data_IF_629020884822
#
_entry.id   IF_629020884822
#
_cell.length_a   1.000
_cell.length_b   1.000
_cell.length_c   1.000
_cell.angle_alpha   90.00
_cell.angle_beta   90.00
_cell.angle_gamma   90.00
#
_symmetry.space_group_name_H-M   'P 1'
#
loop_
_entity.id
_entity.type
_entity.pdbx_description
1 polymer ?
#
# COMPACT_ATOMS: atom_id res chain seq x y z
N UNK A 1 -3.82 15.73 1.71
CA UNK A 1 -3.16 15.57 2.26
C UNK A 1 -3.58 14.68 3.28
N UNK A 2 -3.31 13.11 3.17
CA UNK A 2 -4.23 12.12 3.99
C UNK A 2 -4.89 12.63 5.26
N UNK A 3 -5.67 11.09 5.75
CA UNK A 3 -6.41 12.14 6.82
C UNK A 3 -5.12 11.27 8.14
N UNK A 4 -5.48 11.42 9.65
CA UNK A 4 -4.81 11.39 10.52
C UNK A 4 -4.51 9.89 11.00
N UNK A 5 -6.09 9.41 11.12
CA UNK A 5 -6.16 7.77 10.72
C UNK A 5 -5.52 6.96 10.04
N UNK A 6 -5.21 7.49 8.73
CA UNK A 6 -4.72 7.26 7.37
C UNK A 6 -2.91 7.17 8.10
N UNK A 7 -2.40 8.42 8.40
CA UNK A 7 -0.87 8.86 8.70
C UNK A 7 -0.30 7.66 9.77
N UNK A 8 -1.14 7.76 11.05
CA UNK A 8 -1.17 6.75 12.25
C UNK A 8 -0.87 5.39 11.73
N UNK A 9 -2.00 4.63 11.05
CA UNK A 9 -2.15 3.32 10.54
C UNK A 9 -0.92 3.32 9.70
N UNK A 10 -0.51 4.14 8.51
CA UNK A 10 0.69 3.72 8.09
C UNK A 10 2.14 4.02 8.65
N UNK A 11 2.44 4.54 9.54
CA UNK A 11 3.08 4.62 10.71
C UNK A 11 3.56 2.99 10.88
N UNK A 12 2.13 2.84 11.79
CA UNK A 12 2.04 1.67 12.65
C UNK A 12 2.80 -0.03 12.01
N UNK A 13 2.02 0.07 10.34
CA UNK A 13 2.74 -0.84 9.12
C UNK A 13 4.28 -0.68 9.17
N UNK A 14 4.64 0.67 8.95
CA UNK A 14 5.81 0.96 8.59
C UNK A 14 6.70 0.19 9.56
N UNK A 15 6.57 0.37 11.09
CA UNK A 15 7.25 0.25 12.46
C UNK A 15 6.72 -1.29 12.57
N UNK A 16 6.26 -1.88 11.80
CA UNK A 16 5.69 -3.47 12.11
C UNK A 16 6.60 -3.78 10.75
N UNK A 17 7.03 -3.52 10.05
CA UNK A 17 7.61 -3.93 8.86
C UNK A 17 8.95 -3.68 9.27
N UNK A 18 9.58 -2.81 9.77
CA UNK A 18 10.98 -2.97 10.58
C UNK A 18 11.39 -3.74 11.21
N UNK A 19 10.67 -3.85 12.52
CA UNK A 19 9.95 -5.33 13.43
C UNK A 19 10.23 -6.50 13.02
N UNK A 20 9.72 -6.91 11.82
CA UNK A 20 9.68 -8.07 11.26
C UNK A 20 10.67 -8.06 11.05
N UNK A 21 11.65 -6.87 10.03
CA UNK A 21 12.77 -7.42 9.02
C UNK A 21 14.08 -7.36 10.29
N UNK A 22 13.77 -6.69 11.45
CA UNK A 22 15.23 -6.64 12.77
C UNK A 22 15.05 -8.38 13.43
N UNK A 23 13.88 -8.64 12.94
CA UNK A 23 13.46 -9.86 13.82
C UNK A 23 13.51 -11.21 12.89
N UNK A 24 14.16 -10.90 11.82
CA UNK A 24 14.42 -11.92 10.60
C UNK A 24 13.11 -12.52 10.07
N UNK A 25 12.16 -12.06 10.63
CA UNK A 25 10.68 -12.98 10.40
C UNK A 25 9.75 -12.39 9.18
N UNK A 26 8.78 -13.22 8.60
CA UNK A 26 8.46 -13.23 7.02
C UNK A 26 7.40 -12.04 7.69
N UNK A 27 8.02 -10.96 6.61
CA UNK A 27 6.67 -10.03 6.55
C UNK A 27 5.32 -10.25 5.52
N UNK A 28 4.17 -9.02 5.39
CA UNK A 28 3.01 -9.41 4.86
C UNK A 28 3.22 -9.97 3.39
N UNK A 29 2.42 -10.79 2.87
CA UNK A 29 2.92 -11.31 1.15
C UNK A 29 2.61 -10.52 0.37
N UNK A 30 3.53 -11.08 -0.45
CA UNK A 30 3.45 -9.62 -1.99
C UNK A 30 2.18 -8.92 -2.46
N UNK A 31 0.89 -9.62 -2.22
CA UNK A 31 -0.35 -9.23 -2.49
C UNK A 31 -0.58 -7.84 -1.40
N UNK A 32 -0.93 -8.53 -0.17
CA UNK A 32 -0.99 -7.35 0.97
C UNK A 32 -0.03 -6.24 0.99
N UNK A 33 1.22 -6.11 0.54
CA UNK A 33 1.99 -5.15 0.05
C UNK A 33 1.75 -4.26 -0.92
N UNK A 34 1.05 -4.93 -2.36
CA UNK A 34 1.03 -4.62 -3.38
C UNK A 34 -0.63 -3.67 -3.19
N UNK A 35 -1.23 -4.18 -2.31
CA UNK A 35 -2.90 -4.07 -1.80
C UNK A 35 -2.49 -2.17 -1.32
N UNK A 36 -1.84 -2.15 0.39
CA UNK A 36 -1.28 -1.09 0.41
C UNK A 36 -0.39 -0.13 -0.18
N UNK A 37 0.61 -0.75 -1.26
CA UNK A 37 1.32 0.52 -2.14
C UNK A 37 -0.01 0.99 -2.83
N UNK A 38 -1.35 0.46 -3.86
CA UNK A 38 -2.18 0.95 -4.80
C UNK A 38 -2.86 2.17 -4.12
N UNK A 39 -3.57 1.48 -2.68
CA UNK A 39 -4.64 2.74 -1.84
C UNK A 39 -3.48 3.95 -1.51
N UNK A 40 -2.25 3.48 -0.47
CA UNK A 40 -1.43 4.59 -0.38
C UNK A 40 -1.49 5.45 -1.69
N UNK A 41 -1.36 4.68 -3.13
CA UNK A 41 -0.83 5.90 -3.96
C UNK A 41 -1.88 6.56 -4.24
N UNK A 42 -3.17 6.84 -3.79
CA UNK A 42 -4.53 7.16 -4.43
C UNK A 42 -4.86 8.18 -3.49
N UNK A 43 -4.66 7.31 -2.13
CA UNK A 43 -4.68 8.27 -1.03
C UNK A 43 -4.17 9.76 -0.54
N UNK A 44 -3.01 9.25 -1.67
CA UNK A 44 -1.84 10.88 -1.47
C UNK A 44 -1.95 11.74 -2.68
N UNK A 45 -3.32 11.31 -3.38
CA UNK A 45 -3.42 11.90 -4.84
C UNK A 45 -2.34 11.82 -6.01
N UNK A 46 -1.81 11.14 -5.62
CA UNK A 46 -0.73 10.72 -6.60
C UNK A 46 -1.47 10.59 -8.20
N UNK A 47 -1.13 10.95 -9.30
CA UNK A 47 -1.59 10.91 -10.45
C UNK A 47 -0.89 9.87 -11.58
N UNK A 48 -1.47 8.54 -11.49
CA UNK A 48 -0.78 7.65 -12.24
C UNK A 48 -0.52 7.62 -13.59
N UNK A 49 -0.70 8.65 -14.43
CA UNK A 49 -0.14 9.24 -15.63
C UNK A 49 1.18 9.88 -15.50
N UNK A 50 1.29 10.41 -14.27
CA UNK A 50 2.91 10.76 -13.52
C UNK A 50 3.59 9.66 -13.54
N UNK A 51 3.29 8.88 -13.22
CA UNK A 51 3.93 7.61 -12.73
C UNK A 51 4.79 6.83 -14.17
N UNK A 52 6.25 6.66 -13.65
CA UNK A 52 6.89 6.13 -14.37
C UNK A 52 6.91 4.59 -15.25
N UNK A 53 6.17 4.36 -16.37
CA UNK A 53 6.00 3.25 -16.79
C UNK A 53 7.14 2.09 -16.64
N UNK A 54 6.93 1.02 -16.00
CA UNK A 54 8.34 -0.11 -15.76
C UNK A 54 8.40 -0.62 -16.26
N UNK A 55 9.80 -0.92 -16.58
CA UNK A 55 10.16 -1.95 -17.95
C UNK A 55 9.95 -2.79 -18.60
N UNK A 56 10.75 -3.42 -18.98
CA UNK A 56 9.69 -4.82 -19.64
C UNK A 56 10.85 -5.81 -18.50
N UNK A 57 11.48 -5.68 -17.72
CA UNK A 57 12.41 -6.69 -16.87
C UNK A 57 11.67 -5.98 -15.56
N UNK A 58 11.10 -4.86 -15.23
CA UNK A 58 10.58 -4.73 -13.61
C UNK A 58 9.44 -5.32 -13.25
N UNK A 59 9.46 -6.76 -12.90
CA UNK A 59 8.40 -7.65 -13.05
C UNK A 59 7.56 -7.08 -11.31
N UNK A 60 8.71 -5.87 -10.38
CA UNK A 60 7.88 -5.50 -9.30
C UNK A 60 7.44 -4.41 -9.34
N UNK A 61 7.85 -3.58 -10.44
CA UNK A 61 7.28 -2.13 -10.42
C UNK A 61 6.23 -2.82 -11.38
N UNK A 62 5.73 -3.33 -12.51
CA UNK A 62 4.69 -3.86 -13.08
C UNK A 62 3.48 -4.16 -12.17
N UNK A 63 3.86 -5.21 -11.27
CA UNK A 63 2.82 -5.41 -10.59
C UNK A 63 2.63 -4.56 -9.43
N UNK A 64 3.42 -3.37 -8.96
CA UNK A 64 3.25 -2.35 -8.22
C UNK A 64 2.16 -1.70 -9.22
N UNK A 65 2.77 -0.56 -10.41
CA UNK A 65 1.72 -0.27 -11.10
C UNK A 65 0.35 -0.88 -11.52
N UNK A 66 0.12 -1.92 -12.02
CA UNK A 66 -0.69 -2.65 -12.44
C UNK A 66 -1.99 -2.64 -11.17
N UNK A 67 -1.11 -2.96 -9.94
CA UNK A 67 -2.41 -2.89 -8.60
C UNK A 67 -2.64 -1.27 -8.79
N UNK A 68 -2.23 -0.33 -8.62
CA UNK A 68 -2.66 0.95 -8.94
C UNK A 68 -2.98 1.90 -10.13
N UNK A 69 -3.06 1.08 -11.15
CA UNK A 69 -4.12 1.09 -11.95
C UNK A 69 -5.34 0.32 -12.17
N UNK A 70 -5.20 -0.63 -11.25
CA UNK A 70 -6.72 -1.42 -10.71
C UNK A 70 -7.72 -0.63 -10.13
N UNK A 71 -7.49 -0.05 -9.09
CA UNK A 71 -7.44 0.56 -7.74
C UNK A 71 -8.32 1.95 -8.59
N UNK A 72 -7.84 2.74 -9.44
CA UNK A 72 -7.68 4.13 -10.20
C UNK A 72 -8.67 3.66 -11.25
N UNK A 73 -9.04 2.87 -12.12
CA UNK A 73 -9.86 2.22 -13.29
C UNK A 73 -10.75 1.98 -12.61
N UNK A 74 -11.19 1.22 -11.33
CA UNK A 74 -12.82 1.27 -10.28
C UNK A 74 -13.01 2.75 -9.70
N UNK A 75 -12.29 3.63 -10.30
CA UNK A 75 -12.83 4.71 -9.55
C UNK A 75 -12.87 5.28 -8.47
N UNK A 76 -11.57 4.90 -7.74
CA UNK A 76 -11.54 4.73 -6.10
C UNK A 76 -10.90 6.40 -6.20
N UNK A 77 -12.08 7.08 -5.19
CA UNK A 77 -11.39 8.37 -4.66
C UNK A 77 -10.21 8.13 -3.62
N UNK A 78 -9.93 9.48 -3.55
CA UNK A 78 -8.84 9.55 -2.31
C UNK A 78 -9.44 9.41 -0.95
N UNK A 79 -10.14 9.64 -0.43
CA UNK A 79 -11.10 9.15 0.51
C UNK A 79 -11.54 7.79 0.75
N UNK A 80 -11.94 6.95 -0.19
CA UNK A 80 -12.03 5.60 -0.67
C UNK A 80 -10.89 4.77 -0.50
N UNK A 81 -9.66 5.17 -1.18
CA UNK A 81 -8.58 4.82 -0.64
C UNK A 81 -7.74 4.91 0.33
N UNK A 82 -7.95 5.81 1.61
CA UNK A 82 -7.51 5.67 2.98
C UNK A 82 -8.44 4.85 3.66
N UNK A 83 -9.48 5.02 3.65
CA UNK A 83 -10.37 3.92 4.10
C UNK A 83 -10.12 2.48 4.12
N UNK A 84 -9.81 2.20 2.43
CA UNK A 84 -9.79 0.55 2.19
C UNK A 84 -7.87 0.39 2.61
N UNK A 85 -7.16 1.30 2.56
CA UNK A 85 -5.65 1.70 2.95
C UNK A 85 -5.74 1.18 4.68
N UNK A 86 -6.26 1.69 5.35
CA UNK A 86 -6.63 1.47 6.98
C UNK A 86 -7.11 -0.10 7.04
N UNK A 87 -8.13 -0.59 6.51
CA UNK A 87 -8.81 -1.82 6.91
C UNK A 87 -7.92 -2.61 6.27
N UNK A 88 -7.10 -2.75 4.98
CA UNK A 88 -5.87 -3.40 4.77
C UNK A 88 -5.04 -3.46 5.64
N UNK A 89 -4.41 -2.07 6.62
CA UNK A 89 -3.44 -2.29 7.04
C UNK A 89 -3.70 -2.94 8.64
N UNK A 90 -4.79 -2.60 9.29
CA UNK A 90 -4.88 -3.25 10.64
C UNK A 90 -5.23 -4.79 10.80
N UNK A 91 -6.06 -5.22 9.09
CA UNK A 91 -6.24 -6.76 8.77
C UNK A 91 -4.91 -7.51 8.95
N UNK A 92 -3.52 -6.73 8.30
CA UNK A 92 -2.30 -6.84 7.90
C UNK A 92 -1.49 -7.09 9.42
N UNK A 93 -1.43 -6.04 10.40
CA UNK A 93 -0.81 -5.25 11.23
C UNK A 93 -1.49 -6.58 12.50
N UNK A 94 -2.87 -7.29 12.31
CA UNK A 94 -3.54 -8.03 13.40
C UNK A 94 -2.82 -9.38 13.22
N UNK A 95 -2.30 -9.95 11.68
CA UNK A 95 -1.92 -10.88 11.19
C UNK A 95 -0.30 -10.98 11.88
N UNK A 96 0.26 -10.33 11.31
CA UNK A 96 1.78 -10.07 11.35
C UNK A 96 2.64 -9.29 12.78
N UNK A 97 1.65 -8.32 13.13
CA UNK A 97 2.23 -7.86 14.67
C UNK A 97 1.76 -8.40 15.75
N UNK A 98 2.31 -9.57 15.97
CA UNK A 98 2.22 -10.07 16.95
C UNK A 98 3.13 -10.25 17.96
#
# INVERSE_FOLDING_TARGET
MPGAKYTQTYQKVSAMGEKLKAAGKQGPSNDEQLKLYAYAKVAEGKDINDAKKPGMFDLAGKAKYNKWKEVVDAGTTQKQAEDEYVKAAEEILAKHDK
#
